data_IF_582969953139
#
_entry.id   IF_582969953139
#
_cell.length_a   1.000
_cell.length_b   1.000
_cell.length_c   1.000
_cell.angle_alpha   90.00
_cell.angle_beta   90.00
_cell.angle_gamma   90.00
#
_symmetry.space_group_name_H-M   'P 1'
#
loop_
_entity.id
_entity.type
_entity.pdbx_description
1 polymer ?
#
# COMPACT_ATOMS: atom_id res chain seq x y z
N UNK A 1 18.53 55.76 -12.61
CA UNK A 1 18.05 55.21 -11.47
C UNK A 1 17.53 53.54 -11.09
N UNK A 2 17.78 52.70 -11.18
CA UNK A 2 17.19 51.78 -11.13
C UNK A 2 16.88 50.91 -9.57
N UNK A 3 15.40 50.68 -9.39
CA UNK A 3 15.54 50.48 -8.19
C UNK A 3 15.53 48.79 -7.99
N UNK A 4 16.19 48.49 -6.86
CA UNK A 4 16.41 47.00 -6.81
C UNK A 4 15.35 46.59 -6.16
N UNK A 5 14.33 45.41 -6.69
CA UNK A 5 13.42 44.80 -6.34
C UNK A 5 13.91 43.70 -5.38
N UNK A 6 13.14 44.06 -3.94
CA UNK A 6 13.78 43.49 -3.18
C UNK A 6 13.15 42.00 -2.75
N UNK A 7 13.97 40.71 -3.22
CA UNK A 7 13.37 39.08 -3.02
C UNK A 7 12.95 39.41 -2.05
N UNK A 8 11.67 38.52 -1.97
CA UNK A 8 11.39 38.15 -0.81
C UNK A 8 12.24 37.16 0.43
N UNK A 9 12.43 37.21 1.52
CA UNK A 9 13.78 36.29 2.06
C UNK A 9 12.87 34.97 2.45
N UNK A 10 14.02 33.69 1.87
CA UNK A 10 13.43 32.22 1.89
C UNK A 10 13.31 32.01 3.34
N UNK A 11 11.81 31.63 3.72
CA UNK A 11 11.50 30.62 4.68
C UNK A 11 12.48 29.67 4.56
N UNK A 12 13.36 29.28 5.68
CA UNK A 12 13.51 28.52 5.83
C UNK A 12 12.65 27.20 5.70
N UNK A 13 13.63 26.40 5.32
CA UNK A 13 12.36 24.81 5.08
C UNK A 13 12.26 24.10 6.83
N UNK A 14 11.03 24.20 7.52
CA UNK A 14 11.27 23.51 8.07
C UNK A 14 11.44 21.98 8.40
N UNK A 15 12.49 21.40 9.00
CA UNK A 15 12.14 19.84 8.65
C UNK A 15 10.98 19.29 9.56
N UNK A 16 10.14 18.91 9.10
CA UNK A 16 9.21 17.54 9.18
C UNK A 16 9.56 16.11 9.46
N UNK A 17 9.60 16.10 10.51
CA UNK A 17 10.02 14.87 11.41
C UNK A 17 9.00 13.70 10.81
N UNK A 18 9.10 12.82 10.22
CA UNK A 18 8.44 11.80 9.78
C UNK A 18 7.88 10.75 10.87
N UNK A 19 6.39 10.23 11.43
CA UNK A 19 5.92 9.28 12.35
C UNK A 19 6.20 8.32 12.13
N UNK A 20 6.40 7.05 12.52
CA UNK A 20 6.29 5.75 12.74
C UNK A 20 5.27 4.93 11.29
N UNK A 21 4.10 5.36 11.80
CA UNK A 21 2.79 5.41 10.36
C UNK A 21 3.29 5.95 9.38
N UNK A 22 3.81 7.04 9.20
CA UNK A 22 4.44 7.43 7.68
C UNK A 22 5.01 6.60 6.93
N UNK A 23 6.36 6.09 7.62
CA UNK A 23 7.40 5.65 7.34
C UNK A 23 6.61 4.18 7.08
N UNK A 24 5.81 3.72 7.43
CA UNK A 24 5.61 2.44 7.59
C UNK A 24 4.59 2.33 6.26
N UNK A 25 3.76 2.69 6.03
CA UNK A 25 2.92 3.85 4.76
C UNK A 25 3.47 3.46 3.41
N UNK A 26 5.45 4.56 3.75
CA UNK A 26 5.94 4.77 2.36
C UNK A 26 6.95 3.25 2.32
N UNK A 27 7.13 2.48 2.97
CA UNK A 27 7.66 1.00 2.98
C UNK A 27 6.30 0.05 1.92
N UNK A 28 4.89 0.13 2.66
CA UNK A 28 4.05 -0.59 2.23
C UNK A 28 3.83 -0.37 0.63
N UNK A 29 3.43 0.94 0.55
CA UNK A 29 3.30 1.81 -0.60
C UNK A 29 3.70 2.75 -1.04
N UNK A 30 4.76 3.41 -1.81
CA UNK A 30 5.69 4.78 -1.51
C UNK A 30 4.71 5.66 -2.00
N UNK A 31 3.82 5.10 -3.35
CA UNK A 31 3.15 5.76 -4.43
C UNK A 31 1.65 6.60 -3.53
N UNK A 32 1.05 5.66 -3.38
CA UNK A 32 0.08 5.77 -2.23
C UNK A 32 0.18 6.87 -1.37
N UNK A 33 1.31 6.99 -0.31
CA UNK A 33 1.51 7.42 0.60
C UNK A 33 2.21 8.75 0.19
N UNK A 34 2.70 8.98 -0.70
CA UNK A 34 2.90 10.08 -2.00
C UNK A 34 2.04 10.93 -2.10
N UNK A 35 0.98 10.32 -2.98
CA UNK A 35 -0.25 10.67 -3.81
C UNK A 35 -1.62 11.10 -2.26
N UNK A 36 -1.26 10.62 -1.03
CA UNK A 36 -1.88 11.23 -0.14
C UNK A 36 -1.04 12.38 0.49
N UNK A 37 -0.12 12.74 0.46
CA UNK A 37 0.59 13.68 1.59
C UNK A 37 1.01 14.67 0.87
N UNK A 38 0.87 14.99 -0.27
CA UNK A 38 2.03 15.80 -1.30
C UNK A 38 1.05 17.22 -2.22
N UNK A 39 0.11 16.78 -2.62
CA UNK A 39 -0.64 18.48 -2.64
C UNK A 39 -1.54 18.05 -3.42
N UNK A 40 -2.38 19.71 -3.32
CA UNK A 40 -4.00 19.58 -4.08
C UNK A 40 -3.67 19.74 -6.11
N UNK A 41 -2.99 19.87 -6.07
CA UNK A 41 -2.15 19.88 -7.12
C UNK A 41 -2.03 17.98 -7.45
N UNK A 42 -2.20 17.10 -7.17
CA UNK A 42 -1.91 15.62 -7.15
C UNK A 42 -3.61 15.27 -7.00
N UNK A 43 -4.43 16.08 -6.73
CA UNK A 43 -5.99 16.20 -7.00
C UNK A 43 -6.31 16.71 -8.09
N UNK A 44 -5.73 17.82 -9.33
CA UNK A 44 -6.26 18.19 -10.09
C UNK A 44 -6.09 16.91 -11.61
N UNK A 45 -7.12 16.88 -12.16
CA UNK A 45 -7.33 16.44 -13.24
C UNK A 45 -6.56 16.43 -14.03
N UNK A 46 -6.36 15.13 -14.77
CA UNK A 46 -4.67 15.13 -15.87
C UNK A 46 -5.15 15.74 -16.93
N UNK A 47 -6.43 16.48 -16.89
CA UNK A 47 -6.45 17.71 -18.59
C UNK A 47 -5.86 18.73 -17.88
N UNK A 48 -6.32 19.34 -16.50
CA UNK A 48 -5.77 20.40 -16.16
C UNK A 48 -4.43 20.43 -15.62
N UNK A 49 -3.57 19.61 -15.50
CA UNK A 49 -1.88 19.62 -15.02
C UNK A 49 -1.33 19.63 -16.67
N UNK A 50 -2.02 19.09 -17.98
CA UNK A 50 -1.73 19.29 -18.95
C UNK A 50 -2.07 20.19 -19.72
N UNK A 51 -3.47 21.03 -19.07
CA UNK A 51 -3.36 22.92 -20.30
C UNK A 51 -3.13 23.89 -19.36
N UNK A 52 -2.24 23.79 -18.06
CA UNK A 52 -1.38 24.51 -17.45
C UNK A 52 0.06 24.17 -17.78
N UNK A 53 0.44 23.18 -18.46
CA UNK A 53 1.65 23.08 -18.93
C UNK A 53 2.29 23.46 -20.19
N UNK A 54 0.72 23.57 -21.54
CA UNK A 54 0.18 24.45 -22.53
C UNK A 54 0.72 25.40 -22.27
N UNK A 55 -0.19 26.22 -21.20
CA UNK A 55 -0.32 27.99 -20.96
C UNK A 55 0.98 28.08 -20.31
N UNK A 56 2.01 27.65 -19.62
CA UNK A 56 3.35 27.53 -19.34
C UNK A 56 4.26 27.69 -20.73
N UNK A 57 4.22 26.42 -21.67
CA UNK A 57 4.85 26.97 -23.00
C UNK A 57 4.64 27.98 -24.06
N UNK A 58 3.48 28.26 -24.04
CA UNK A 58 2.50 29.36 -24.61
C UNK A 58 3.49 30.54 -24.14
N UNK A 59 3.49 31.15 -22.48
CA UNK A 59 4.05 32.09 -21.95
C UNK A 59 5.39 32.02 -22.08
N UNK A 60 6.47 30.75 -21.81
CA UNK A 60 7.81 30.98 -21.56
C UNK A 60 8.27 30.22 -22.82
N UNK A 61 7.62 29.65 -23.95
CA UNK A 61 8.00 28.97 -24.94
C UNK A 61 9.21 27.78 -24.75
N UNK A 62 10.15 27.47 -25.62
CA UNK A 62 11.03 26.33 -24.86
C UNK A 62 12.28 26.55 -23.55
N UNK A 63 11.94 27.50 -23.06
CA UNK A 63 12.29 27.80 -22.01
C UNK A 63 11.36 27.48 -20.64
N UNK A 64 10.15 26.88 -20.82
CA UNK A 64 8.78 26.54 -20.05
C UNK A 64 9.44 25.46 -18.94
N UNK A 65 9.73 24.34 -19.77
CA UNK A 65 10.55 23.30 -19.27
C UNK A 65 11.81 22.95 -18.14
N UNK A 66 12.41 24.12 -17.83
CA UNK A 66 13.08 24.94 -16.94
C UNK A 66 12.13 24.83 -15.32
N UNK A 67 11.31 25.48 -15.97
CA UNK A 67 10.69 25.92 -14.93
C UNK A 67 10.03 24.88 -13.92
N UNK A 68 10.26 25.51 -12.44
CA UNK A 68 9.96 24.35 -11.23
C UNK A 68 8.45 23.63 -11.53
N UNK A 69 7.64 24.94 -11.88
CA UNK A 69 6.12 24.78 -11.92
C UNK A 69 5.26 23.31 -13.15
N UNK A 70 6.42 23.31 -13.88
CA UNK A 70 6.44 22.78 -15.45
C UNK A 70 7.00 21.30 -15.05
N UNK A 71 8.34 20.95 -14.28
CA UNK A 71 8.94 20.09 -13.74
C UNK A 71 8.24 19.36 -12.74
N UNK A 72 7.22 20.26 -11.55
CA UNK A 72 6.31 19.57 -11.06
C UNK A 72 4.86 18.74 -11.69
N UNK A 73 4.38 19.64 -12.70
CA UNK A 73 3.20 18.98 -13.33
C UNK A 73 3.86 17.58 -13.80
N UNK A 74 4.75 17.84 -15.02
CA UNK A 74 5.64 16.35 -15.65
C UNK A 74 5.51 15.36 -14.40
N UNK A 75 6.07 15.41 -13.47
CA UNK A 75 6.60 14.40 -12.13
C UNK A 75 5.16 13.83 -11.81
N UNK A 76 3.72 14.55 -11.70
CA UNK A 76 2.55 14.30 -11.09
C UNK A 76 2.03 13.40 -12.47
N UNK A 77 2.21 13.47 -13.50
CA UNK A 77 0.95 13.34 -14.68
C UNK A 77 2.23 11.91 -14.40
N UNK A 78 3.33 11.59 -14.68
CA UNK A 78 4.05 10.24 -14.78
C UNK A 78 3.86 9.42 -13.95
N UNK A 79 3.98 10.02 -12.59
CA UNK A 79 3.52 9.31 -11.09
C UNK A 79 2.05 8.92 -11.17
N UNK A 80 0.71 9.68 -11.87
CA UNK A 80 -0.06 8.84 -11.62
C UNK A 80 -0.34 7.55 -12.72
N UNK A 81 0.12 7.53 -14.17
CA UNK A 81 0.34 6.60 -14.63
C UNK A 81 0.77 4.98 -13.91
N UNK A 82 2.04 5.84 -13.39
CA UNK A 82 2.60 4.39 -12.88
C UNK A 82 1.70 4.07 -11.12
N UNK A 83 1.03 4.87 -10.46
CA UNK A 83 0.03 4.52 -9.32
C UNK A 83 -1.00 3.92 -10.07
N UNK A 84 -1.91 4.39 -11.07
CA UNK A 84 -3.38 3.47 -11.76
C UNK A 84 -2.76 2.35 -12.21
N UNK A 85 -1.36 1.81 -12.54
CA UNK A 85 -0.90 0.48 -13.25
C UNK A 85 -0.67 0.22 -11.55
N UNK A 86 0.01 0.39 -10.67
CA UNK A 86 0.18 -0.26 -9.37
C UNK A 86 -1.28 -0.90 -8.70
N UNK A 87 -2.25 0.30 -8.93
CA UNK A 87 -3.79 0.12 -8.27
C UNK A 87 -3.95 -1.56 -9.00
N UNK A 88 -4.30 -1.45 -10.41
CA UNK A 88 -4.53 -2.70 -10.94
C UNK A 88 -3.63 -4.30 -10.56
N UNK A 89 -2.63 -3.72 -10.44
CA UNK A 89 -1.28 -5.14 -10.01
C UNK A 89 -1.81 -5.40 -8.28
N UNK A 90 -2.12 -4.58 -7.60
CA UNK A 90 -3.16 -4.82 -6.51
C UNK A 90 -3.88 -5.11 -6.12
N UNK A 91 -5.05 -5.57 -7.22
CA UNK A 91 -6.38 -5.93 -7.30
C UNK A 91 -6.33 -7.05 -8.07
N UNK A 92 -5.43 -6.90 -8.94
CA UNK A 92 -5.43 -8.63 -9.35
C UNK A 92 -4.48 -9.66 -8.77
N UNK A 93 -3.91 -9.05 -7.77
CA UNK A 93 -2.85 -9.91 -6.83
C UNK A 93 -3.71 -10.45 -5.45
N UNK A 94 -4.84 -9.66 -4.93
CA UNK A 94 -5.98 -9.63 -4.21
C UNK A 94 -6.98 -10.59 -4.69
N UNK A 95 -7.63 -10.20 -5.60
CA UNK A 95 -8.35 -11.45 -6.56
C UNK A 95 -7.56 -12.82 -6.50
N UNK A 96 -6.44 -12.89 -6.85
CA UNK A 96 -5.46 -14.02 -6.74
C UNK A 96 -5.61 -15.00 -5.53
N UNK A 97 -5.57 -13.66 -4.26
CA UNK A 97 -5.33 -14.40 -3.10
C UNK A 97 -6.95 -14.87 -2.67
N UNK A 98 -8.02 -14.36 -3.50
CA UNK A 98 -8.70 -14.86 -3.09
C UNK A 98 -9.50 -16.24 -3.26
N UNK A 99 -9.23 -16.61 -4.47
CA UNK A 99 -9.62 -17.33 -5.70
C UNK A 99 -8.38 -18.54 -4.98
N UNK A 100 -7.00 -18.74 -4.29
CA UNK A 100 -6.24 -19.35 -3.76
C UNK A 100 -7.16 -19.82 -2.45
N UNK A 101 -7.61 -18.85 -1.35
CA UNK A 101 -8.32 -19.42 -0.41
C UNK A 101 -9.43 -19.63 -0.98
N UNK A 102 -10.60 -19.58 -2.05
CA UNK A 102 -11.72 -20.89 -2.13
C UNK A 102 -10.81 -21.96 -2.39
N UNK A 103 -10.27 -22.28 -3.26
CA UNK A 103 -9.92 -23.67 -3.55
C UNK A 103 -9.00 -24.23 -2.53
N UNK A 104 -8.98 -23.48 -1.02
CA UNK A 104 -8.03 -24.17 0.00
C UNK A 104 -9.18 -24.41 0.77
N UNK A 105 -10.28 -23.94 0.30
CA UNK A 105 -11.32 -24.25 1.01
C UNK A 105 -12.04 -25.24 0.56
N UNK A 106 -12.52 -25.43 -0.74
CA UNK A 106 -13.09 -26.44 -1.72
C UNK A 106 -12.02 -27.93 -1.26
N UNK A 107 -10.91 -27.86 -0.74
CA UNK A 107 -10.27 -28.87 -0.56
C UNK A 107 -10.81 -29.79 1.09
N UNK A 108 -11.37 -30.70 0.74
CA UNK A 108 -12.40 -31.52 1.94
C UNK A 108 -11.42 -31.74 3.18
N UNK A 109 -10.99 -31.05 4.05
CA UNK A 109 -11.03 -31.44 5.38
C UNK A 109 -11.57 -32.22 6.52
N UNK A 110 -12.76 -33.01 5.46
CA UNK A 110 -13.42 -33.71 6.33
C UNK A 110 -13.43 -35.34 6.78
N UNK A 111 -11.96 -35.43 6.65
CA UNK A 111 -11.36 -37.09 6.76
C UNK A 111 -10.21 -37.03 7.94
N UNK A 112 -9.90 -36.09 8.29
CA UNK A 112 -9.00 -36.01 9.46
C UNK A 112 -9.67 -35.95 10.97
N UNK A 113 -10.72 -35.03 10.85
CA UNK A 113 -11.25 -34.43 12.02
C UNK A 113 -11.90 -36.23 12.63
N UNK A 114 -12.20 -37.07 11.83
CA UNK A 114 -13.03 -38.26 12.58
C UNK A 114 -11.87 -39.00 12.81
N UNK A 115 -10.66 -39.29 12.26
CA UNK A 115 -9.43 -39.75 12.99
C UNK A 115 -8.98 -39.35 13.93
N UNK A 116 -8.89 -38.65 14.37
CA UNK A 116 -8.18 -37.62 15.85
C UNK A 116 -9.12 -37.97 16.45
N UNK A 117 -10.67 -38.12 16.60
CA UNK A 117 -11.67 -38.28 17.24
C UNK A 117 -11.60 -39.83 17.67
N UNK A 118 -11.68 -40.80 17.05
CA UNK A 118 -10.74 -42.05 17.02
C UNK A 118 -9.53 -42.02 18.22
N UNK A 119 -8.73 -42.12 17.46
CA UNK A 119 -7.90 -41.60 18.36
C UNK A 119 -7.94 -41.44 19.93
N UNK A 120 -8.26 -40.07 19.92
CA UNK A 120 -8.77 -39.66 21.14
C UNK A 120 -10.05 -40.33 21.97
N UNK A 121 -10.53 -40.86 21.10
CA UNK A 121 -11.26 -42.30 22.19
C UNK A 121 -10.82 -43.55 22.82
N UNK A 122 -9.68 -43.36 21.69
CA UNK A 122 -8.69 -44.77 22.01
C UNK A 122 -7.79 -44.53 23.40
N UNK A 123 -7.38 -43.53 23.28
CA UNK A 123 -6.20 -43.28 24.65
C UNK A 123 -6.99 -42.63 25.76
N UNK A 124 -8.29 -42.54 25.97
CA UNK A 124 -9.39 -41.86 26.57
C UNK A 124 -9.76 -43.47 27.37
N UNK A 125 -10.14 -44.34 26.65
CA UNK A 125 -10.10 -46.09 27.02
C UNK A 125 -8.72 -46.31 27.62
N UNK A 126 -7.81 -46.09 27.14
CA UNK A 126 -6.23 -46.87 27.44
C UNK A 126 -6.17 -46.21 29.17
N UNK A 127 -6.38 -44.58 28.86
CA UNK A 127 -6.48 -44.05 30.57
C UNK A 127 -6.88 -44.87 31.55
N UNK A 128 -8.70 -44.85 31.39
CA UNK A 128 -9.20 -45.48 32.29
C UNK A 128 -8.82 -47.10 32.54
N UNK A 129 -8.69 -47.83 31.21
CA UNK A 129 -7.94 -49.21 32.15
C UNK A 129 -7.01 -49.27 32.47
N UNK A 130 -5.80 -48.55 32.73
CA UNK A 130 -4.83 -48.51 32.70
C UNK A 130 -4.67 -47.70 34.98
N UNK A 131 -5.85 -46.43 34.91
CA UNK A 131 -6.28 -46.24 36.32
C UNK A 131 -6.92 -47.77 36.94
N UNK A 132 -8.13 -48.02 36.39
CA UNK A 132 -8.57 -49.04 36.87
C UNK A 132 -7.71 -50.87 37.32
N UNK A 133 -6.68 -51.16 36.70
CA UNK A 133 -5.61 -51.81 36.72
C UNK A 133 -4.73 -51.11 37.56
N UNK A 134 -4.16 -50.11 37.84
CA UNK A 134 -3.03 -49.78 38.66
C UNK A 134 -3.90 -49.34 40.52
N UNK A 135 -5.82 -49.27 40.25
CA UNK A 135 -6.27 -49.53 42.07
C UNK A 135 -6.22 -51.40 41.94
N UNK A 136 -6.32 -51.79 40.81
CA UNK A 136 -7.05 -53.33 41.26
C UNK A 136 -5.70 -54.51 41.66
N UNK A 137 -4.62 -54.06 41.39
CA UNK A 137 -3.37 -54.84 41.33
C UNK A 137 -2.67 -54.00 42.70
N UNK A 138 -3.13 -52.98 43.64
CA UNK A 138 -2.42 -52.29 44.48
C UNK A 138 -3.56 -53.45 46.03
#
# INVERSE_FOLDING_TARGET
MQSEQRQPRGKRPSKRYFTASEVAAFEYCPLAWWHEQYEPAAQADTEELFARMVELEHEHGPQATALPEYQLHERLLLRRGAFDTGQEQHREHAEALEEAYEEARALPFAGCSRRLMLVAIALLISAIVLIAAAILLR
#
